data_IF_416816082878
#
_entry.id   IF_416816082878
#
_cell.length_a   1.000
_cell.length_b   1.000
_cell.length_c   1.000
_cell.angle_alpha   90.00
_cell.angle_beta   90.00
_cell.angle_gamma   90.00
#
_symmetry.space_group_name_H-M   'P 1'
#
loop_
_entity.id
_entity.type
_entity.pdbx_description
1 polymer ?
#
# COMPACT_ATOMS: atom_id res chain seq x y z
N UNK A 1 -15.08 26.79 -37.96
CA UNK A 1 -15.49 25.13 -37.30
C UNK A 1 -15.58 25.28 -35.97
N UNK A 2 -14.98 26.77 -35.54
CA UNK A 2 -14.93 26.76 -33.35
C UNK A 2 -16.92 26.48 -33.14
N UNK A 3 -17.74 26.73 -33.68
CA UNK A 3 -19.10 26.82 -33.16
C UNK A 3 -19.95 25.73 -32.57
N UNK A 4 -19.21 24.64 -32.77
CA UNK A 4 -19.62 23.23 -31.95
C UNK A 4 -19.90 23.38 -30.75
N UNK A 5 -18.74 23.94 -29.87
CA UNK A 5 -17.73 23.83 -28.61
C UNK A 5 -18.65 24.59 -27.87
N UNK A 6 -19.11 26.16 -28.51
CA UNK A 6 -20.02 26.86 -27.90
C UNK A 6 -21.28 26.33 -27.94
N UNK A 7 -22.15 25.35 -29.06
CA UNK A 7 -23.45 25.03 -29.30
C UNK A 7 -23.37 24.14 -27.97
N UNK A 8 -22.48 22.96 -27.87
CA UNK A 8 -22.48 22.21 -26.92
C UNK A 8 -22.73 23.00 -25.51
N UNK A 9 -21.91 23.82 -25.08
CA UNK A 9 -21.30 24.49 -23.65
C UNK A 9 -23.22 24.70 -23.62
N UNK A 10 -24.00 25.79 -24.59
CA UNK A 10 -25.32 25.91 -24.47
C UNK A 10 -26.23 25.31 -23.47
N UNK A 11 -26.18 23.87 -24.86
CA UNK A 11 -27.24 23.02 -24.46
C UNK A 11 -26.69 21.97 -23.22
N UNK A 12 -25.59 21.57 -22.33
CA UNK A 12 -25.15 21.07 -21.91
C UNK A 12 -25.64 22.19 -20.00
N UNK A 13 -25.73 23.65 -20.23
CA UNK A 13 -26.06 24.49 -19.84
C UNK A 13 -27.29 24.81 -19.56
N UNK A 14 -28.15 24.50 -20.74
CA UNK A 14 -29.80 24.46 -20.75
C UNK A 14 -30.49 22.59 -20.54
N UNK A 15 -29.59 21.96 -19.87
CA UNK A 15 -29.70 20.92 -20.12
C UNK A 15 -29.43 20.64 -18.19
N UNK A 16 -28.39 21.67 -17.73
CA UNK A 16 -28.16 21.56 -16.17
C UNK A 16 -29.47 22.76 -15.44
N UNK A 17 -30.04 23.13 -16.31
CA UNK A 17 -31.08 23.92 -15.66
C UNK A 17 -32.55 23.21 -15.60
N UNK A 18 -32.49 21.77 -16.48
CA UNK A 18 -33.61 21.14 -16.46
C UNK A 18 -33.60 20.09 -15.69
N UNK A 19 -32.71 19.22 -15.40
CA UNK A 19 -32.30 18.01 -14.52
C UNK A 19 -32.06 18.58 -13.03
N UNK A 20 -32.74 17.90 -12.40
CA UNK A 20 -32.79 18.71 -10.49
C UNK A 20 -31.47 17.83 -10.20
N UNK A 21 -30.71 18.48 -9.90
CA UNK A 21 -29.16 18.38 -9.17
C UNK A 21 -28.26 18.19 -9.74
N UNK A 22 -28.14 17.87 -11.35
CA UNK A 22 -27.22 18.55 -12.14
C UNK A 22 -26.76 19.88 -12.19
N UNK A 23 -25.19 19.89 -11.46
CA UNK A 23 -24.91 21.12 -12.01
C UNK A 23 -23.36 21.29 -13.27
N UNK A 24 -23.74 22.28 -13.93
CA UNK A 24 -22.76 22.48 -14.76
C UNK A 24 -21.52 23.02 -14.27
N UNK A 25 -20.49 22.32 -14.99
CA UNK A 25 -18.74 22.74 -14.56
C UNK A 25 -18.43 22.15 -15.90
N UNK A 26 -17.03 22.76 -16.03
CA UNK A 26 -16.06 22.99 -17.40
C UNK A 26 -16.06 20.74 -17.20
N UNK A 27 -15.81 20.33 -15.88
CA UNK A 27 -15.03 18.94 -16.16
C UNK A 27 -16.45 18.49 -17.09
N UNK A 28 -17.69 18.68 -16.57
CA UNK A 28 -18.99 17.53 -16.86
C UNK A 28 -19.06 17.85 -18.54
N UNK A 29 -18.41 18.63 -18.74
CA UNK A 29 -17.86 18.97 -20.29
C UNK A 29 -17.15 18.29 -20.82
N UNK A 30 -15.96 17.86 -20.58
CA UNK A 30 -15.09 16.81 -20.84
C UNK A 30 -15.16 15.72 -20.84
N UNK A 31 -16.09 15.30 -19.57
CA UNK A 31 -16.69 14.36 -19.03
C UNK A 31 -17.47 13.33 -19.94
N UNK A 32 -18.58 14.51 -20.88
CA UNK A 32 -19.77 14.45 -21.67
C UNK A 32 -18.93 14.04 -22.93
N UNK A 33 -18.12 14.74 -23.61
CA UNK A 33 -17.29 14.44 -24.83
C UNK A 33 -16.62 13.31 -24.83
N UNK A 34 -15.59 12.80 -23.22
CA UNK A 34 -14.60 11.72 -23.65
C UNK A 34 -15.92 10.50 -23.29
N UNK A 35 -17.19 10.35 -22.34
CA UNK A 35 -18.13 9.19 -22.70
C UNK A 35 -18.54 9.37 -24.19
N UNK A 36 -19.45 10.42 -25.02
CA UNK A 36 -19.85 10.51 -26.35
C UNK A 36 -19.45 9.85 -27.09
N UNK A 37 -17.41 10.25 -26.80
CA UNK A 37 -16.61 9.51 -27.95
C UNK A 37 -16.43 8.18 -27.78
N UNK A 38 -16.12 7.46 -26.97
CA UNK A 38 -16.41 6.14 -26.44
C UNK A 38 -17.33 5.47 -27.01
N UNK A 39 -18.68 6.22 -26.62
CA UNK A 39 -19.89 5.64 -26.90
C UNK A 39 -20.04 5.42 -28.30
N UNK A 40 -19.24 6.69 -29.58
CA UNK A 40 -19.31 6.07 -30.89
C UNK A 40 -18.25 5.54 -31.80
N UNK A 41 -17.37 5.64 -30.99
CA UNK A 41 -15.77 4.89 -31.20
C UNK A 41 -15.61 3.15 -30.89
N UNK A 42 -16.85 3.12 -29.82
CA UNK A 42 -16.76 1.52 -29.70
C UNK A 42 -15.01 1.23 -28.57
N UNK A 43 -14.47 1.98 -28.14
CA UNK A 43 -13.52 2.21 -27.96
C UNK A 43 -13.37 2.21 -26.51
N UNK A 44 -13.47 0.87 -25.73
CA UNK A 44 -13.36 1.05 -24.29
C UNK A 44 -12.40 1.46 -23.94
N UNK A 45 -11.63 2.88 -23.82
CA UNK A 45 -10.85 3.45 -23.03
C UNK A 45 -10.88 3.29 -21.99
N UNK A 46 -9.64 2.48 -21.55
CA UNK A 46 -9.18 2.08 -20.31
C UNK A 46 -9.19 2.90 -18.15
N UNK A 47 -10.34 3.51 -18.46
CA UNK A 47 -10.61 3.90 -17.29
C UNK A 47 -11.12 2.65 -16.43
N UNK A 48 -11.81 1.98 -16.93
CA UNK A 48 -11.99 0.77 -15.94
C UNK A 48 -10.42 -0.13 -15.73
N UNK A 49 -9.53 -0.08 -16.65
CA UNK A 49 -8.41 -0.56 -16.26
C UNK A 49 -7.57 -0.20 -15.08
N UNK A 50 -7.79 1.23 -15.24
CA UNK A 50 -7.21 1.96 -14.07
C UNK A 50 -7.50 1.47 -12.88
N UNK A 51 -8.76 1.24 -12.65
CA UNK A 51 -9.19 0.97 -11.21
C UNK A 51 -9.14 -0.29 -11.03
N UNK A 52 -8.72 -1.40 -11.70
CA UNK A 52 -8.57 -2.66 -11.79
C UNK A 52 -7.17 -2.82 -11.13
N UNK A 53 -6.21 -2.49 -12.12
CA UNK A 53 -5.14 -2.08 -11.80
C UNK A 53 -5.10 -1.94 -10.30
N UNK A 54 -5.21 -0.44 -9.74
CA UNK A 54 -5.34 -0.19 -8.46
C UNK A 54 -5.81 -1.22 -7.48
N UNK A 55 -6.79 -2.08 -7.46
CA UNK A 55 -7.15 -3.15 -6.68
C UNK A 55 -6.53 -4.26 -6.37
N UNK A 56 -5.53 -4.73 -8.01
CA UNK A 56 -4.74 -5.82 -8.07
C UNK A 56 -3.74 -5.40 -6.93
N UNK A 57 -2.99 -4.08 -6.98
CA UNK A 57 -1.77 -3.88 -6.29
C UNK A 57 -1.94 -3.65 -4.95
N UNK A 58 -3.44 -2.84 -4.46
CA UNK A 58 -3.47 -2.89 -3.33
C UNK A 58 -3.98 -4.46 -2.46
N UNK A 59 -4.44 -5.33 -3.00
CA UNK A 59 -4.37 -6.91 -3.03
C UNK A 59 -2.69 -7.04 -2.91
N UNK A 60 -2.17 -7.03 -3.42
CA UNK A 60 -0.38 -7.51 -3.33
C UNK A 60 0.05 -6.72 -2.09
N UNK A 61 -0.16 -5.47 -1.98
CA UNK A 61 0.54 -4.56 -0.86
C UNK A 61 -0.12 -5.53 0.63
N UNK A 62 -1.50 -5.68 0.88
CA UNK A 62 -1.98 -6.41 1.60
C UNK A 62 -1.25 -7.93 2.13
N UNK A 63 -1.26 -8.55 1.14
CA UNK A 63 -0.33 -10.15 1.37
C UNK A 63 1.04 -9.84 1.49
N UNK A 64 1.69 -8.36 1.31
CA UNK A 64 3.06 -8.00 1.75
C UNK A 64 3.24 -7.97 2.89
N UNK A 65 2.46 -6.70 3.28
CA UNK A 65 2.16 -6.66 4.57
C UNK A 65 2.07 -7.62 5.85
N UNK A 66 1.06 -8.99 5.24
CA UNK A 66 1.05 -9.94 6.04
C UNK A 66 1.85 -10.66 6.37
N UNK A 67 3.00 -11.08 4.96
CA UNK A 67 4.33 -12.09 4.81
C UNK A 67 5.31 -10.89 5.49
N UNK A 68 5.41 -9.82 5.77
CA UNK A 68 6.32 -9.00 6.77
C UNK A 68 6.32 -9.14 8.28
N UNK A 69 4.84 -8.89 8.56
CA UNK A 69 5.00 -9.11 9.70
C UNK A 69 4.94 -10.87 10.40
N UNK A 70 4.86 -11.94 8.96
CA UNK A 70 5.26 -12.72 9.86
C UNK A 70 6.96 -12.73 10.11
N UNK A 71 7.13 -12.53 8.83
CA UNK A 71 8.81 -12.40 8.78
C UNK A 71 9.42 -11.91 10.17
N UNK A 72 9.08 -10.20 10.50
CA UNK A 72 8.95 -9.98 11.55
C UNK A 72 9.55 -10.90 13.01
N UNK A 73 7.66 -11.37 13.46
CA UNK A 73 7.49 -12.34 14.03
C UNK A 73 8.42 -13.87 14.09
N UNK A 74 9.08 -14.02 12.89
CA UNK A 74 10.02 -15.42 13.56
C UNK A 74 11.53 -14.81 13.48
N UNK A 75 11.67 -13.79 13.16
CA UNK A 75 13.22 -12.47 13.35
C UNK A 75 13.04 -12.37 14.94
N UNK A 76 12.08 -11.88 15.81
CA UNK A 76 11.86 -11.68 16.72
C UNK A 76 11.76 -12.90 17.53
N UNK A 77 11.35 -14.25 17.53
CA UNK A 77 11.74 -15.73 18.02
C UNK A 77 12.88 -15.97 18.15
N UNK A 78 13.81 -16.39 16.85
CA UNK A 78 15.09 -16.72 17.02
C UNK A 78 16.19 -15.78 17.16
N UNK A 79 16.01 -14.25 17.49
CA UNK A 79 16.52 -12.93 18.21
C UNK A 79 16.81 -13.17 19.82
N UNK A 80 15.48 -13.77 20.07
CA UNK A 80 15.02 -14.00 21.74
C UNK A 80 15.89 -15.59 21.78
N UNK A 81 15.89 -16.50 21.09
CA UNK A 81 16.39 -17.57 21.29
C UNK A 81 17.85 -17.55 21.56
N UNK A 82 18.40 -16.58 20.53
CA UNK A 82 19.71 -16.82 20.76
C UNK A 82 20.56 -15.93 21.80
N UNK A 83 19.76 -14.65 22.22
CA UNK A 83 19.82 -14.16 23.69
C UNK A 83 19.97 -15.04 24.26
N UNK A 84 18.65 -16.26 24.54
CA UNK A 84 19.09 -16.60 25.89
C UNK A 84 20.15 -17.72 25.62
N UNK A 85 20.03 -18.28 24.52
CA UNK A 85 21.87 -19.01 24.68
C UNK A 85 22.63 -18.72 25.31
N UNK A 86 23.15 -17.33 24.65
CA UNK A 86 24.31 -16.59 24.75
C UNK A 86 24.28 -16.14 26.04
N UNK A 87 22.99 -16.11 26.79
CA UNK A 87 23.26 -15.63 27.96
C UNK A 87 23.68 -16.69 28.78
N UNK A 88 23.22 -18.06 28.53
CA UNK A 88 23.58 -19.48 29.66
C UNK A 88 25.02 -19.55 28.85
N UNK A 89 25.37 -18.95 28.06
CA UNK A 89 27.05 -19.42 27.41
C UNK A 89 28.02 -18.25 28.25
N UNK A 90 27.50 -17.29 28.42
CA UNK A 90 28.27 -16.40 29.44
C UNK A 90 28.34 -16.56 30.99
N UNK A 91 26.92 -16.94 31.05
CA UNK A 91 26.91 -17.39 32.73
C UNK A 91 28.13 -18.74 33.12
N UNK A 92 28.07 -19.59 31.91
CA UNK A 92 28.94 -20.77 32.22
C UNK A 92 30.70 -19.95 31.62
N UNK A 93 30.86 -19.43 31.28
CA UNK A 93 32.02 -18.66 31.22
C UNK A 93 32.65 -17.72 32.57
N UNK A 94 31.61 -17.21 33.20
CA UNK A 94 31.78 -16.97 34.40
C UNK A 94 32.01 -17.55 35.61
N UNK A 95 30.78 -18.69 35.36
CA UNK A 95 31.63 -19.75 36.30
C UNK A 95 32.68 -20.69 36.15
N UNK A 96 33.04 -20.30 35.26
CA UNK A 96 34.68 -21.29 34.87
C UNK A 96 35.17 -20.14 35.37
N UNK A 97 35.64 -18.59 34.80
CA UNK A 97 36.22 -17.71 35.40
C UNK A 97 36.33 -17.79 36.89
N UNK A 98 35.35 -17.98 38.00
CA UNK A 98 35.11 -17.89 39.27
C UNK A 98 36.34 -19.18 39.74
N UNK A 99 35.83 -20.56 38.97
CA UNK A 99 36.76 -21.77 39.49
C UNK A 99 37.86 -21.37 39.18
N UNK A 100 38.33 -20.65 38.09
CA UNK A 100 39.99 -20.61 37.94
C UNK A 100 40.66 -19.93 38.81
N UNK A 101 39.63 -18.30 39.25
CA UNK A 101 40.00 -17.37 40.29
C UNK A 101 40.32 -18.01 41.99
N UNK A 102 39.76 -19.09 42.20
CA UNK A 102 39.43 -19.72 43.49
C UNK A 102 40.33 -20.84 43.45
N UNK A 103 40.98 -21.18 42.12
CA UNK A 103 42.09 -22.57 41.73
C UNK A 103 43.50 -21.45 42.00
N UNK A 104 44.78 -22.01 42.33
CA UNK A 104 44.92 -22.90 44.03
C UNK A 104 45.47 -21.60 44.89
N UNK A 105 45.30 -20.35 45.13
CA UNK A 105 45.28 -19.79 46.37
C UNK A 105 44.29 -19.83 47.28
N UNK A 106 43.60 -20.73 47.04
CA UNK A 106 42.62 -21.26 48.12
C UNK A 106 42.77 -21.93 49.56
N UNK A 107 44.54 -22.58 49.27
CA UNK A 107 44.76 -24.14 49.69
C UNK A 107 46.12 -23.45 50.60
N UNK A 108 46.34 -21.92 51.15
CA UNK A 108 47.80 -21.96 51.86
C UNK A 108 46.54 -20.99 53.32
#
# INVERSE_FOLDING_TARGET
MINNLRVLKKELKSFAKRVKNFKYTESALITFLLTGLIELTGVSFNLFSAENEIQAQTKAINTSITSIKSDFRFARHENNKLLKKTNLELVKLMEQGDHVVKSPWSSW
#
